data_IF_916683331810
#
_entry.id   IF_916683331810
#
_cell.length_a   1.000
_cell.length_b   1.000
_cell.length_c   1.000
_cell.angle_alpha   90.00
_cell.angle_beta   90.00
_cell.angle_gamma   90.00
#
_symmetry.space_group_name_H-M   'P 1'
#
loop_
_entity.id
_entity.type
_entity.pdbx_description
1 polymer ?
#
# COMPACT_ATOMS: atom_id res chain seq x y z
N UNK A 1 17.17 -17.41 -1.60
CA UNK A 1 15.71 -17.15 -1.69
C UNK A 1 15.99 -15.47 -1.85
N UNK A 2 15.71 -14.60 -2.67
CA UNK A 2 15.70 -13.06 -2.89
C UNK A 2 14.51 -12.80 -1.79
N UNK A 3 14.53 -11.60 -1.09
CA UNK A 3 13.60 -11.18 -0.06
C UNK A 3 13.66 -9.79 -0.86
N UNK A 4 11.90 -9.11 -0.34
CA UNK A 4 11.81 -7.89 -1.24
C UNK A 4 12.29 -7.21 -0.20
N UNK A 5 13.07 -5.91 -0.39
CA UNK A 5 13.75 -5.16 -0.08
C UNK A 5 13.24 -3.43 -0.03
N UNK A 6 12.49 -3.35 -1.31
CA UNK A 6 11.88 -2.21 -1.46
C UNK A 6 10.96 -1.64 -0.72
N UNK A 7 10.51 -0.75 -0.75
CA UNK A 7 9.18 0.52 -0.10
C UNK A 7 8.04 -0.73 0.33
N UNK A 8 7.93 -1.10 1.42
CA UNK A 8 6.64 -1.79 1.95
C UNK A 8 5.37 -1.08 1.76
N UNK A 9 5.82 0.28 2.57
CA UNK A 9 4.44 0.70 2.69
C UNK A 9 3.71 0.90 1.04
N UNK A 10 4.58 0.75 0.13
CA UNK A 10 3.75 1.03 -1.20
C UNK A 10 3.29 -0.30 -1.89
N UNK A 11 3.06 -1.40 -0.89
CA UNK A 11 2.41 -2.64 -1.27
C UNK A 11 1.02 -2.38 -0.32
N UNK A 12 1.41 -2.34 1.29
CA UNK A 12 -0.09 -1.91 1.68
C UNK A 12 -1.18 -0.94 0.61
N UNK A 13 -0.79 0.25 -0.08
CA UNK A 13 -1.48 1.12 -0.85
C UNK A 13 -1.70 0.43 -2.11
N UNK A 14 -1.06 -0.25 -2.55
CA UNK A 14 -1.41 -0.79 -4.11
C UNK A 14 -2.69 -2.08 -3.39
N UNK A 15 -2.33 -2.71 -2.77
CA UNK A 15 -3.26 -3.69 -1.91
C UNK A 15 -4.72 -3.50 -1.60
N UNK A 16 -4.95 -2.15 -1.23
CA UNK A 16 -5.58 -1.58 -0.64
C UNK A 16 -5.88 -2.07 0.98
N UNK A 17 -5.43 -2.20 1.62
CA UNK A 17 -5.42 -3.19 3.15
C UNK A 17 -4.17 -2.89 4.07
N UNK A 18 -4.30 -2.90 4.89
CA UNK A 18 -2.78 -2.59 6.14
C UNK A 18 -2.90 -4.35 5.83
N UNK A 19 -0.69 -4.07 5.21
CA UNK A 19 -0.59 -5.53 5.77
C UNK A 19 0.83 -5.35 6.26
N UNK A 20 0.77 -4.70 7.76
CA UNK A 20 1.27 -4.41 8.95
C UNK A 20 2.83 -4.63 9.14
N UNK A 21 3.48 -4.28 7.58
CA UNK A 21 4.71 -5.01 7.37
C UNK A 21 5.84 -4.01 7.97
N UNK A 22 4.85 -2.95 8.45
CA UNK A 22 6.03 -1.68 9.17
C UNK A 22 6.03 -1.95 11.22
N UNK A 23 5.07 -2.98 11.45
CA UNK A 23 5.00 -3.09 12.63
C UNK A 23 4.02 -2.06 13.34
N UNK A 24 5.01 -1.38 14.27
CA UNK A 24 4.28 -0.33 15.26
C UNK A 24 3.74 0.88 14.26
N UNK A 25 4.76 1.15 13.54
CA UNK A 25 4.18 2.37 12.32
C UNK A 25 3.02 2.03 11.61
N UNK A 26 2.46 1.19 11.78
CA UNK A 26 1.15 0.39 11.14
C UNK A 26 -0.39 1.13 11.70
N UNK A 27 -0.11 1.29 13.43
CA UNK A 27 -0.98 1.70 13.87
C UNK A 27 -1.01 3.00 14.32
N UNK A 28 -0.05 3.84 14.02
CA UNK A 28 -0.23 5.33 13.94
C UNK A 28 -0.53 5.96 12.89
N UNK A 29 -1.10 7.35 13.42
CA UNK A 29 -1.29 8.22 12.01
C UNK A 29 -0.20 8.59 11.01
N UNK A 30 0.86 7.84 11.23
CA UNK A 30 1.87 7.86 10.25
C UNK A 30 1.63 6.87 9.57
N UNK A 31 0.84 6.30 9.19
CA UNK A 31 0.98 4.94 8.48
C UNK A 31 0.13 5.61 7.01
N UNK A 32 0.55 4.83 5.91
CA UNK A 32 0.78 5.47 4.62
C UNK A 32 -0.68 5.38 4.13
N UNK A 33 -1.34 4.22 4.43
CA UNK A 33 -3.05 4.08 4.12
C UNK A 33 -3.67 4.87 4.83
N UNK A 34 -3.81 5.05 6.05
CA UNK A 34 -4.44 6.48 6.73
C UNK A 34 -4.07 8.09 6.10
N UNK A 35 -2.82 8.07 5.38
CA UNK A 35 -2.52 9.43 4.68
C UNK A 35 -3.13 9.47 3.50
N UNK A 36 -2.90 8.40 2.55
CA UNK A 36 -3.25 8.03 1.18
C UNK A 36 -3.68 6.57 0.71
N UNK A 37 -4.80 6.72 1.16
CA UNK A 37 -5.85 5.72 0.78
C UNK A 37 -6.00 5.17 -0.60
N UNK A 38 -5.16 5.16 -1.50
CA UNK A 38 -5.07 4.92 -3.19
C UNK A 38 -3.60 4.63 -3.51
N UNK A 39 -3.67 3.59 -4.63
CA UNK A 39 -2.58 2.80 -5.51
C UNK A 39 -1.19 3.84 -5.40
N UNK A 40 -0.49 3.58 -5.18
CA UNK A 40 1.13 4.18 -5.50
C UNK A 40 1.36 4.42 -7.29
N UNK A 41 1.74 5.74 -7.40
CA UNK A 41 1.86 6.14 -8.62
C UNK A 41 1.27 7.72 -9.12
N UNK A 42 1.53 7.63 -10.85
CA UNK A 42 0.39 9.22 -10.89
C UNK A 42 -0.62 8.86 -11.36
N UNK A 43 -1.36 7.57 -11.54
CA UNK A 43 -2.93 7.41 -12.14
C UNK A 43 -3.40 6.58 -10.79
N UNK A 44 -2.45 6.70 -9.94
CA UNK A 44 -3.05 5.92 -8.65
C UNK A 44 -4.61 6.21 -7.32
N UNK A 45 -4.96 7.73 -8.07
CA UNK A 45 -6.06 8.13 -7.77
C UNK A 45 -7.16 7.53 -9.06
N UNK A 46 -7.04 7.09 -10.50
CA UNK A 46 -7.97 6.97 -11.14
C UNK A 46 -8.73 5.50 -10.45
N UNK A 47 -10.23 5.58 -10.90
CA UNK A 47 -10.59 4.14 -10.79
C UNK A 47 -10.27 3.43 -11.59
N UNK A 48 -10.00 2.04 -11.54
CA UNK A 48 -10.25 0.93 -12.03
C UNK A 48 -11.05 -0.45 -12.20
N UNK A 49 -11.46 -0.57 -13.30
CA UNK A 49 -12.45 -1.79 -13.42
C UNK A 49 -11.74 -2.96 -12.98
N UNK A 50 -12.10 -4.12 -11.95
CA UNK A 50 -10.98 -5.07 -11.66
C UNK A 50 -11.79 -6.22 -12.86
N UNK A 51 -10.10 -7.03 -13.59
CA UNK A 51 -10.73 -8.06 -13.67
C UNK A 51 -10.49 -9.74 -13.21
N UNK A 52 -11.24 -10.60 -13.09
CA UNK A 52 -11.64 -11.61 -12.86
C UNK A 52 -10.10 -12.59 -12.97
N UNK A 53 -9.13 -12.07 -13.43
CA UNK A 53 -8.04 -12.69 -14.10
C UNK A 53 -7.02 -12.71 -12.57
#
# INVERSE_FOLDING_TARGET
>A
MARYTGPVCRMCRRENTKLFLKGDRCYTDKCALERRNYAPGQHGQGRIKVSDY
#
